data_IF_084979192318
#
_entry.id   IF_084979192318
#
_cell.length_a   1.000
_cell.length_b   1.000
_cell.length_c   1.000
_cell.angle_alpha   90.00
_cell.angle_beta   90.00
_cell.angle_gamma   90.00
#
_symmetry.space_group_name_H-M   'P 1'
#
loop_
_entity.id
_entity.type
_entity.pdbx_description
1 polymer ?
#
# COMPACT_ATOMS: atom_id res chain seq x y z
N UNK A 1 8.20 -22.87 -24.81
CA UNK A 1 8.53 -21.60 -24.42
C UNK A 1 8.35 -21.14 -22.81
N UNK A 2 8.92 -21.26 -22.22
CA UNK A 2 8.70 -20.52 -20.76
C UNK A 2 9.26 -18.99 -20.87
N UNK A 3 7.97 -18.61 -20.32
CA UNK A 3 8.47 -16.91 -20.54
C UNK A 3 8.69 -16.67 -19.21
N UNK A 4 10.20 -16.04 -19.13
CA UNK A 4 10.74 -15.38 -17.76
C UNK A 4 10.27 -14.29 -17.51
N UNK A 5 9.16 -13.89 -16.83
CA UNK A 5 8.46 -13.13 -16.30
C UNK A 5 9.71 -12.44 -15.47
N UNK A 6 10.09 -11.12 -15.96
CA UNK A 6 10.91 -9.97 -15.43
C UNK A 6 10.74 -10.33 -13.80
N UNK A 7 10.86 -10.68 -13.09
CA UNK A 7 10.73 -10.39 -11.47
C UNK A 7 10.67 -8.85 -11.15
N UNK A 8 9.94 -8.75 -10.26
CA UNK A 8 9.58 -7.06 -10.18
C UNK A 8 10.95 -7.00 -9.12
N UNK A 9 11.47 -6.17 -9.53
CA UNK A 9 13.16 -5.42 -8.79
C UNK A 9 12.63 -4.48 -8.05
N UNK A 10 11.41 -3.95 -7.22
CA UNK A 10 11.03 -2.58 -6.79
C UNK A 10 10.18 -3.08 -5.75
N UNK A 11 10.60 -2.90 -4.54
CA UNK A 11 9.61 -3.47 -3.12
C UNK A 11 8.17 -2.92 -3.23
N UNK A 12 8.12 -1.90 -3.96
CA UNK A 12 6.44 -1.07 -4.17
C UNK A 12 5.29 -2.44 -4.81
N UNK A 13 6.44 -3.42 -5.72
CA UNK A 13 5.68 -4.44 -5.83
C UNK A 13 5.83 -5.85 -5.77
N UNK A 14 6.58 -6.03 -4.71
CA UNK A 14 6.41 -7.16 -3.89
C UNK A 14 7.84 -7.82 -4.18
N UNK A 15 8.89 -6.91 -5.11
CA UNK A 15 10.01 -7.85 -4.89
C UNK A 15 10.92 -8.31 -3.78
N UNK A 16 11.87 -9.39 -3.77
CA UNK A 16 12.43 -9.82 -2.99
C UNK A 16 13.47 -8.92 -2.33
N UNK A 17 13.82 -9.00 -0.73
CA UNK A 17 14.48 -8.12 -0.24
C UNK A 17 15.72 -8.28 -0.91
N UNK A 18 16.63 -7.43 -1.71
CA UNK A 18 18.29 -7.73 -2.14
C UNK A 18 18.12 -5.98 -1.87
N UNK A 19 20.53 -5.77 -2.53
CA UNK A 19 20.73 -4.57 -2.89
C UNK A 19 20.29 -3.67 -3.55
N UNK A 20 19.50 -4.11 -4.61
CA UNK A 20 18.81 -3.38 -5.86
C UNK A 20 17.39 -3.18 -5.17
N UNK A 21 16.50 -4.11 -5.18
CA UNK A 21 15.26 -3.39 -4.43
C UNK A 21 15.40 -2.29 -3.31
N UNK A 22 16.47 -2.54 -2.59
CA UNK A 22 16.54 -1.87 -1.31
C UNK A 22 17.19 -0.34 -1.40
N UNK A 23 18.06 0.11 -2.65
CA UNK A 23 18.63 1.11 -3.01
C UNK A 23 17.18 1.68 -3.82
N UNK A 24 16.38 1.21 -4.78
CA UNK A 24 14.77 1.37 -5.20
C UNK A 24 14.06 2.04 -4.11
N UNK A 25 13.91 1.48 -2.76
CA UNK A 25 13.28 1.75 -2.28
C UNK A 25 13.66 2.77 -1.46
N UNK A 26 15.20 3.22 -0.70
CA UNK A 26 16.13 4.41 -0.58
C UNK A 26 15.32 5.54 -1.18
N UNK A 27 16.08 5.38 -2.49
CA UNK A 27 15.47 6.38 -3.43
C UNK A 27 14.19 6.95 -3.88
N UNK A 28 13.23 6.40 -3.58
CA UNK A 28 11.44 7.16 -3.57
C UNK A 28 11.22 7.23 -2.02
N UNK A 29 11.71 6.89 -1.07
CA UNK A 29 11.73 7.52 0.19
C UNK A 29 12.25 8.48 0.32
N UNK A 30 13.10 9.01 -0.24
CA UNK A 30 14.34 9.74 -0.23
C UNK A 30 13.49 11.30 -1.34
N UNK A 31 13.07 10.78 -2.64
CA UNK A 31 11.99 11.65 -3.05
C UNK A 31 10.97 11.90 -2.51
N UNK A 32 9.87 11.09 -1.74
CA UNK A 32 9.03 11.81 -0.95
C UNK A 32 9.19 12.41 0.28
N UNK A 33 10.52 11.78 0.98
CA UNK A 33 9.98 12.59 1.88
C UNK A 33 11.00 13.87 2.59
N UNK A 34 12.44 14.08 1.80
CA UNK A 34 13.50 15.43 1.22
C UNK A 34 13.65 15.66 0.16
N UNK A 35 13.59 14.87 -1.10
CA UNK A 35 13.25 15.50 -2.24
C UNK A 35 11.77 16.27 -2.84
N UNK A 36 11.97 16.18 -4.34
CA UNK A 36 10.81 16.69 -5.05
C UNK A 36 9.10 16.73 -4.69
N UNK A 37 8.89 15.02 -4.21
CA UNK A 37 8.19 14.57 -3.57
C UNK A 37 7.06 15.81 -2.79
N UNK A 38 7.55 16.17 -1.84
CA UNK A 38 7.38 17.14 -0.46
C UNK A 38 6.74 18.09 -1.04
N UNK A 39 6.94 19.00 -1.96
CA UNK A 39 6.29 19.97 -3.02
C UNK A 39 5.28 19.12 -3.75
N UNK A 40 4.51 18.37 -3.86
CA UNK A 40 3.15 17.70 -3.86
C UNK A 40 2.42 17.83 -3.12
N UNK A 41 3.05 17.50 -1.34
CA UNK A 41 2.13 16.78 -0.08
C UNK A 41 2.25 18.16 0.71
N UNK A 42 3.40 18.70 0.97
CA UNK A 42 3.45 19.74 1.55
C UNK A 42 4.09 19.24 2.70
N UNK A 43 4.45 18.06 2.83
CA UNK A 43 5.32 17.75 4.61
C UNK A 43 6.49 16.50 4.13
N UNK A 44 7.76 16.41 5.03
CA UNK A 44 8.68 15.77 5.01
C UNK A 44 8.62 14.85 5.74
N UNK A 45 7.46 15.04 6.35
CA UNK A 45 6.51 13.99 7.49
C UNK A 45 6.08 12.90 6.28
N UNK A 46 6.01 12.82 6.00
CA UNK A 46 4.82 12.13 4.81
C UNK A 46 4.52 10.59 5.23
N UNK A 47 3.18 10.66 5.25
CA UNK A 47 3.03 8.71 5.28
C UNK A 47 1.71 8.83 4.03
N UNK A 48 2.02 7.50 3.54
CA UNK A 48 0.67 7.64 2.04
C UNK A 48 0.02 6.64 2.76
N UNK A 49 -1.54 7.00 3.05
CA UNK A 49 -2.84 5.86 3.43
C UNK A 49 -3.12 5.70 2.22
N UNK A 50 -3.66 4.72 2.19
CA UNK A 50 -4.81 3.89 1.44
C UNK A 50 -5.97 4.15 1.81
N UNK A 51 -6.88 4.22 1.17
CA UNK A 51 -8.19 4.89 1.98
C UNK A 51 -9.29 4.28 0.89
N UNK A 52 -10.39 3.54 1.50
CA UNK A 52 -11.59 3.48 0.71
C UNK A 52 -12.49 4.27 0.85
N UNK A 53 -13.49 4.34 -0.01
CA UNK A 53 -14.77 5.21 0.28
C UNK A 53 -16.13 4.05 0.56
N UNK A 54 -16.10 4.66 1.89
CA UNK A 54 -17.23 3.83 2.30
C UNK A 54 -19.05 4.66 2.63
N UNK A 55 -20.09 3.88 1.98
CA UNK A 55 -21.28 4.72 1.94
C UNK A 55 -21.92 3.98 2.83
N UNK A 56 -22.44 5.10 3.63
CA UNK A 56 -23.22 5.23 5.09
C UNK A 56 -24.75 5.53 4.93
N UNK A 57 -25.75 4.61 4.81
CA UNK A 57 -26.79 4.28 4.71
C UNK A 57 -27.99 4.52 6.38
N UNK A 58 -28.93 5.09 6.27
CA UNK A 58 -29.97 4.89 7.37
C UNK A 58 -29.83 6.55 7.96
N UNK A 59 -29.43 7.55 7.88
CA UNK A 59 -29.05 8.54 8.37
C UNK A 59 -30.89 9.08 8.67
N UNK A 60 -31.31 9.80 9.44
CA UNK A 60 -32.50 10.37 9.49
C UNK A 60 -32.78 11.13 8.16
N UNK A 61 -33.29 11.69 7.60
CA UNK A 61 -33.95 12.61 6.54
C UNK A 61 -33.36 14.25 7.22
N UNK A 62 -33.87 14.04 8.59
CA UNK A 62 -33.82 15.49 8.96
C UNK A 62 -32.61 16.09 9.42
N UNK A 63 -31.63 14.86 9.32
CA UNK A 63 -30.20 15.16 9.52
C UNK A 63 -29.27 15.83 8.65
N UNK A 64 -29.60 15.07 7.40
CA UNK A 64 -29.50 15.57 6.39
C UNK A 64 -29.84 15.73 4.75
N UNK A 65 -29.07 16.48 4.01
CA UNK A 65 -29.72 16.70 2.39
C UNK A 65 -29.18 15.82 1.63
N UNK A 66 -28.43 14.91 1.99
CA UNK A 66 -28.03 14.07 1.07
C UNK A 66 -29.19 12.62 1.45
N UNK A 67 -30.05 12.49 0.14
CA UNK A 67 -30.68 10.99 0.48
C UNK A 67 -30.92 10.11 -0.64
N UNK A 68 -31.16 9.00 -0.63
CA UNK A 68 -31.01 7.76 -1.62
C UNK A 68 -32.51 7.04 -0.87
N UNK A 69 -32.58 6.15 -2.01
CA UNK A 69 -33.72 5.31 -2.53
C UNK A 69 -33.05 4.17 -2.45
N UNK A 70 -33.35 3.03 -1.70
CA UNK A 70 -32.76 1.70 -1.66
C UNK A 70 -34.20 0.89 -2.06
N UNK A 71 -33.68 0.23 -2.59
CA UNK A 71 -35.04 -1.31 -3.05
C UNK A 71 -33.78 -2.50 -3.03
N UNK A 72 -33.97 -3.37 -2.38
CA UNK A 72 -32.98 -4.60 -2.30
C UNK A 72 -32.35 -4.32 -2.55
N UNK A 73 -30.88 -4.87 -3.43
CA UNK A 73 -29.47 -4.37 -3.36
C UNK A 73 -29.34 -3.15 -4.58
N UNK A 74 -30.23 -2.31 -4.65
CA UNK A 74 -30.08 -1.13 -5.69
C UNK A 74 -30.38 0.05 -4.52
N UNK A 75 -29.24 1.49 -5.39
CA UNK A 75 -29.23 2.52 -4.34
C UNK A 75 -29.33 3.46 -5.59
N UNK A 76 -29.90 4.35 -5.47
CA UNK A 76 -30.31 5.72 -6.31
C UNK A 76 -30.10 6.96 -5.28
N UNK A 77 -28.93 7.55 -6.04
CA UNK A 77 -28.66 9.07 -4.82
C UNK A 77 -29.79 10.07 -5.55
N UNK A 78 -30.50 9.98 -6.64
CA UNK A 78 -31.29 10.78 -7.08
C UNK A 78 -33.13 10.44 -7.25
N UNK A 79 -34.20 10.87 -7.05
CA UNK A 79 -35.36 9.87 -8.05
C UNK A 79 -35.36 9.95 -9.05
N UNK A 80 -34.14 10.66 -10.12
CA UNK A 80 -34.18 10.94 -11.30
C UNK A 80 -33.54 9.50 -12.02
N UNK A 81 -32.65 9.55 -10.87
CA UNK A 81 -31.47 7.88 -11.12
C UNK A 81 -32.05 6.83 -10.97
N UNK A 82 -33.22 6.80 -10.03
CA UNK A 82 -34.42 5.61 -9.99
C UNK A 82 -35.21 5.59 -11.07
N UNK A 83 -35.58 6.15 -11.77
CA UNK A 83 -36.37 6.66 -12.80
C UNK A 83 -35.63 6.28 -14.00
N UNK A 84 -34.46 6.61 -14.38
CA UNK A 84 -33.80 6.35 -15.55
C UNK A 84 -33.26 4.63 -15.49
N UNK A 85 -33.55 4.36 -14.46
CA UNK A 85 -33.57 2.81 -14.51
C UNK A 85 -34.28 1.55 -14.43
N UNK A 86 -35.28 2.23 -14.20
CA UNK A 86 -37.06 1.80 -14.78
C UNK A 86 -37.04 0.94 -15.98
N UNK A 87 -37.56 0.43 -16.30
CA UNK A 87 -38.24 -0.12 -17.70
C UNK A 87 -39.31 0.33 -18.09
N UNK A 88 -39.71 0.59 -19.15
CA UNK A 88 -41.22 1.36 -19.85
C UNK A 88 -42.20 1.45 -18.95
N UNK A 89 -42.19 -0.42 -18.69
CA UNK A 89 -43.63 -0.89 -18.12
C UNK A 89 -43.77 -0.32 -16.30
N UNK A 90 -42.34 -0.11 -15.77
CA UNK A 90 -42.40 0.28 -14.38
C UNK A 90 -42.57 1.71 -14.40
N UNK A 91 -42.18 2.19 -15.48
CA UNK A 91 -41.90 3.88 -15.63
C UNK A 91 -43.65 4.81 -16.00
N UNK A 92 -44.32 3.74 -16.28
CA UNK A 92 -45.97 3.43 -17.02
C UNK A 92 -46.90 3.30 -15.58
N UNK A 93 -46.04 2.34 -14.84
CA UNK A 93 -47.20 2.39 -13.29
C UNK A 93 -47.03 3.18 -12.73
N UNK A 94 -45.52 3.66 -12.55
CA UNK A 94 -45.49 4.82 -11.13
C UNK A 94 -46.20 6.35 -12.03
N UNK A 95 -46.26 6.55 -12.98
CA UNK A 95 -47.00 7.33 -13.70
C UNK A 95 -48.16 7.45 -13.84
N UNK A 96 -48.75 6.30 -14.17
CA UNK A 96 -50.47 5.79 -13.59
C UNK A 96 -50.90 6.71 -11.95
N UNK A 97 -50.05 5.41 -11.04
CA UNK A 97 -50.17 6.06 -9.53
C UNK A 97 -50.00 7.87 -9.55
N UNK A 98 -49.42 8.14 -10.30
CA UNK A 98 -48.84 9.91 -9.82
C UNK A 98 -50.08 10.47 -10.51
N UNK A 99 -50.51 9.55 -11.79
CA UNK A 99 -51.58 11.02 -12.30
C UNK A 99 -52.95 10.78 -11.86
N UNK A 100 -53.49 9.43 -10.94
CA UNK A 100 -54.50 9.77 -10.35
C UNK A 100 -54.19 10.43 -8.91
N UNK A 101 -53.84 11.33 -8.50
CA UNK A 101 -53.37 11.91 -7.50
C UNK A 101 -52.89 13.41 -7.79
N UNK A 102 -52.27 13.53 -8.99
CA UNK A 102 -51.33 15.16 -8.75
C UNK A 102 -51.82 15.30 -10.31
N UNK A 103 -52.10 14.53 -11.25
CA UNK A 103 -52.61 14.85 -12.71
C UNK A 103 -51.57 15.48 -13.22
N UNK A 104 -50.27 14.93 -12.90
CA UNK A 104 -48.97 14.73 -13.53
C UNK A 104 -48.24 13.66 -13.68
N UNK A 105 -47.10 13.93 -14.56
CA UNK A 105 -45.96 12.40 -14.28
C UNK A 105 -45.02 12.36 -13.09
N UNK A 106 -44.08 11.46 -12.76
CA UNK A 106 -43.33 11.51 -11.72
C UNK A 106 -42.30 12.49 -11.66
N UNK A 107 -41.35 12.43 -13.00
CA UNK A 107 -40.28 13.81 -13.23
C UNK A 107 -41.33 15.15 -12.80
N UNK A 108 -42.67 15.50 -13.19
CA UNK A 108 -43.43 17.03 -13.36
C UNK A 108 -43.66 16.80 -11.88
N UNK A 109 -44.11 16.52 -10.94
CA UNK A 109 -43.46 16.51 -8.96
C UNK A 109 -42.44 17.26 -9.04
N UNK A 110 -43.02 18.10 -7.69
CA UNK A 110 -41.55 18.39 -7.16
C UNK A 110 -40.59 17.60 -6.64
N UNK A 111 -39.30 18.20 -6.29
CA UNK A 111 -38.20 16.71 -5.94
C UNK A 111 -39.00 16.66 -4.30
N UNK A 112 -39.13 17.37 -3.43
CA UNK A 112 -39.39 16.61 -1.94
C UNK A 112 -40.83 15.55 -2.09
N UNK A 113 -41.89 16.17 -3.22
CA UNK A 113 -43.08 15.02 -3.37
C UNK A 113 -42.34 14.00 -4.37
N UNK A 114 -41.64 13.78 -4.96
CA UNK A 114 -40.76 12.96 -5.60
C UNK A 114 -39.78 11.62 -4.41
N UNK A 115 -39.77 12.40 -3.88
CA UNK A 115 -38.91 11.52 -2.35
C UNK A 115 -39.87 10.99 -1.46
N UNK A 116 -41.12 11.35 -1.24
CA UNK A 116 -42.10 11.49 0.01
C UNK A 116 -42.98 9.82 -0.79
N UNK A 117 -43.60 10.42 -2.13
CA UNK A 117 -43.77 9.11 -3.00
C UNK A 117 -42.65 7.76 -3.03
N UNK A 118 -40.99 7.98 -3.14
CA UNK A 118 -40.74 6.71 -3.28
C UNK A 118 -40.60 6.12 -1.79
N UNK A 119 -40.65 7.14 -0.66
CA UNK A 119 -40.84 6.53 0.53
C UNK A 119 -42.35 5.69 0.67
N UNK A 120 -43.03 5.80 0.12
CA UNK A 120 -44.33 5.23 0.25
C UNK A 120 -44.67 3.86 -0.74
N UNK A 121 -43.54 3.68 -1.58
CA UNK A 121 -43.59 2.21 -2.62
C UNK A 121 -42.89 1.11 -1.20
N UNK A 122 -43.73 0.29 -1.51
CA UNK A 122 -43.42 -1.25 -0.78
C UNK A 122 -42.16 -1.43 -1.14
N UNK A 123 -41.68 -2.01 -0.20
CA UNK A 123 -40.16 -2.31 -0.54
C UNK A 123 -38.99 -1.32 -0.63
N UNK A 124 -39.56 -0.07 -0.44
CA UNK A 124 -38.78 1.20 -0.85
C UNK A 124 -38.27 1.82 0.41
N UNK A 125 -36.66 2.30 0.72
CA UNK A 125 -36.52 3.31 1.82
C UNK A 125 -35.90 4.81 1.78
N UNK A 126 -36.74 4.98 1.77
CA UNK A 126 -35.76 6.49 1.36
C UNK A 126 -35.50 6.97 2.71
N UNK A 127 -33.65 7.12 2.97
CA UNK A 127 -33.33 7.73 3.72
C UNK A 127 -32.41 8.50 3.58
N UNK A 128 -31.70 9.55 4.53
CA UNK A 128 -29.74 10.20 4.58
C UNK A 128 -29.20 9.21 4.55
N UNK A 129 -28.09 9.46 3.57
CA UNK A 129 -26.84 9.01 3.21
C UNK A 129 -25.56 9.52 3.64
N UNK A 130 -24.40 9.10 3.44
CA UNK A 130 -23.28 10.16 4.06
C UNK A 130 -22.09 9.59 3.68
N UNK A 131 -20.73 9.96 2.73
CA UNK A 131 -19.55 9.10 2.70
C UNK A 131 -18.28 9.36 3.81
N UNK A 132 -17.53 8.44 3.72
CA UNK A 132 -16.20 8.52 4.51
C UNK A 132 -15.45 8.12 3.82
N UNK A 133 -13.64 8.19 3.92
CA UNK A 133 -12.66 7.82 3.40
C UNK A 133 -12.59 6.75 4.97
N UNK A 134 -12.25 5.72 4.54
CA UNK A 134 -11.55 4.83 5.80
C UNK A 134 -10.68 4.37 5.40
N UNK A 135 -9.52 3.92 6.54
CA UNK A 135 -7.91 3.65 6.72
C UNK A 135 -7.96 1.99 6.04
N UNK A 136 -7.50 1.64 4.82
CA UNK A 136 -7.23 0.51 4.56
C UNK A 136 -5.63 0.05 4.93
N UNK A 137 -4.60 0.88 4.58
CA UNK A 137 -2.99 0.66 4.25
C UNK A 137 -2.83 1.66 4.96
N UNK A 138 -1.41 1.93 4.99
CA UNK A 138 0.25 2.66 5.24
C UNK A 138 1.26 2.36 4.48
N UNK A 139 1.96 3.35 3.81
CA UNK A 139 2.94 2.75 2.97
C UNK A 139 4.11 4.22 3.54
N UNK A 140 5.57 3.73 3.19
CA UNK A 140 6.20 4.38 2.87
C UNK A 140 6.65 5.67 1.80
N UNK A 141 6.24 5.20 0.45
CA UNK A 141 6.91 5.82 -0.40
C UNK A 141 5.03 5.81 -1.35
N UNK A 142 4.94 7.00 -1.91
CA UNK A 142 3.74 7.06 -2.81
C UNK A 142 3.64 5.67 -3.63
N UNK A 143 4.93 5.59 -4.09
CA UNK A 143 4.73 4.43 -5.45
C UNK A 143 4.44 2.96 -4.97
N UNK A 144 4.61 2.80 -3.79
CA UNK A 144 4.29 1.96 -3.42
C UNK A 144 2.64 1.71 -3.15
N UNK A 145 1.91 2.54 -1.85
CA UNK A 145 0.60 3.16 -1.70
C UNK A 145 -0.07 3.05 -3.51
N UNK A 146 0.20 3.68 -4.38
CA UNK A 146 -0.28 3.67 -6.17
C UNK A 146 0.04 2.27 -6.63
N UNK A 147 0.98 1.32 -6.25
CA UNK A 147 0.60 0.12 -6.68
C UNK A 147 0.14 -0.90 -5.53
N UNK A 148 -0.37 -0.70 -4.49
CA UNK A 148 -1.73 -1.46 -3.85
C UNK A 148 -2.86 -1.01 -4.41
N UNK A 149 -2.83 -0.21 -4.58
CA UNK A 149 -4.23 0.40 -5.17
C UNK A 149 -4.31 -0.35 -6.86
N UNK A 150 -3.24 -0.43 -7.47
CA UNK A 150 -3.09 -1.13 -8.91
C UNK A 150 -4.04 -2.77 -8.70
N UNK A 151 -2.96 -2.99 -7.74
CA UNK A 151 -3.55 -4.52 -7.58
C UNK A 151 -4.65 -4.86 -6.47
N UNK A 152 -5.11 -3.87 -5.95
CA UNK A 152 -5.89 -4.05 -4.85
C UNK A 152 -7.86 -3.37 -5.72
N UNK A 153 -7.93 -2.29 -6.61
CA UNK A 153 -8.72 -1.68 -6.90
C UNK A 153 -10.02 -2.21 -7.02
N UNK A 154 -10.10 -3.61 -7.78
CA UNK A 154 -10.91 -4.43 -7.78
C UNK A 154 -12.41 -5.08 -6.37
N UNK A 155 -11.10 -5.08 -5.48
CA UNK A 155 -11.96 -5.11 -3.99
C UNK A 155 -12.96 -4.13 -3.40
N UNK A 156 -12.18 -2.66 -4.24
CA UNK A 156 -13.03 -1.75 -3.31
C UNK A 156 -13.67 -0.73 -4.62
N UNK A 157 -15.12 -1.30 -5.16
CA UNK A 157 -16.05 -0.63 -6.30
C UNK A 157 -16.51 0.14 -6.16
N UNK A 158 -16.43 1.15 -4.73
CA UNK A 158 -16.66 2.38 -4.21
C UNK A 158 -15.77 3.36 -4.49
N UNK A 159 -14.62 2.91 -4.54
CA UNK A 159 -13.31 4.04 -4.53
C UNK A 159 -12.21 3.80 -4.07
N UNK A 160 -11.03 3.67 -4.03
CA UNK A 160 -9.74 4.08 -3.25
C UNK A 160 -8.79 4.75 -3.99
N UNK A 161 -8.23 5.52 -2.70
CA UNK A 161 -7.17 6.72 -3.16
C UNK A 161 -6.29 6.37 -2.20
N UNK A 162 -5.20 7.11 -2.58
CA UNK A 162 -4.09 7.57 -1.72
C UNK A 162 -4.46 9.01 -1.03
N UNK A 163 -4.30 8.88 0.28
CA UNK A 163 -4.25 9.93 1.16
C UNK A 163 -3.08 10.29 1.92
N UNK A 164 -2.25 11.93 1.77
CA UNK A 164 -1.08 11.84 2.67
C UNK A 164 -1.32 12.32 3.73
N UNK A 165 -1.09 11.76 4.70
CA UNK A 165 -0.89 12.44 6.36
C UNK A 165 0.84 12.47 6.66
N UNK A 166 0.43 13.91 7.38
CA UNK A 166 1.60 14.23 8.42
C UNK A 166 1.86 13.54 9.20
N UNK A 167 2.98 12.40 9.60
CA UNK A 167 3.19 11.69 10.91
C UNK A 167 4.21 12.99 11.83
N UNK A 168 4.29 14.25 11.99
CA UNK A 168 4.57 15.09 12.45
C UNK A 168 5.02 14.52 13.98
N UNK A 169 3.79 14.23 14.49
CA UNK A 169 3.99 13.75 16.42
C UNK A 169 4.26 12.55 16.21
N UNK A 170 4.91 11.78 15.30
CA UNK A 170 5.21 9.96 15.29
C UNK A 170 6.49 10.04 15.20
N UNK A 171 7.40 10.71 16.54
CA UNK A 171 8.37 10.49 16.47
C UNK A 171 9.70 9.35 16.69
N UNK A 172 9.01 8.31 16.66
CA UNK A 172 9.60 6.71 16.02
C UNK A 172 9.75 5.97 14.92
N UNK A 173 8.18 6.54 13.82
CA UNK A 173 8.33 6.42 12.78
C UNK A 173 9.44 7.39 11.93
N UNK A 174 9.15 8.94 11.83
CA UNK A 174 10.55 9.83 11.33
C UNK A 174 11.64 9.26 12.20
N UNK A 175 12.02 8.47 13.24
CA UNK A 175 13.50 8.74 14.23
C UNK A 175 13.87 7.44 13.10
N UNK A 176 13.40 6.54 12.37
CA UNK A 176 13.95 4.98 11.61
C UNK A 176 13.70 5.74 10.34
N UNK A 177 12.77 6.61 9.64
CA UNK A 177 12.80 7.07 7.78
C UNK A 177 14.16 7.84 8.18
N UNK A 178 14.43 8.77 9.04
CA UNK A 178 15.62 9.17 8.88
C UNK A 178 16.49 8.67 9.06
N UNK A 179 17.06 7.10 9.88
CA UNK A 179 18.10 6.76 10.04
C UNK A 179 18.30 5.94 8.78
N UNK A 180 17.12 5.41 7.84
CA UNK A 180 17.21 5.13 7.08
C UNK A 180 17.77 5.92 5.77
N UNK A 181 17.25 6.92 5.37
CA UNK A 181 17.88 8.34 4.48
C UNK A 181 18.84 8.75 4.85
N UNK A 182 19.87 8.57 6.35
CA UNK A 182 21.03 8.91 6.77
C UNK A 182 22.29 7.88 6.45
N UNK A 183 21.59 6.30 6.38
CA UNK A 183 22.23 5.76 6.05
C UNK A 183 22.73 4.71 7.15
N UNK A 184 22.25 4.92 8.56
CA UNK A 184 22.64 4.24 9.94
C UNK A 184 21.55 2.67 10.05
N UNK A 185 20.65 2.78 9.34
CA UNK A 185 19.65 1.81 8.89
C UNK A 185 19.79 1.37 7.62
N UNK A 186 20.44 -0.14 6.78
CA UNK A 186 20.52 -0.38 5.70
C UNK A 186 20.07 -2.03 5.62
N UNK A 187 20.41 -2.27 4.23
CA UNK A 187 20.32 -4.05 4.23
C UNK A 187 21.65 -4.42 4.48
N UNK A 188 21.37 -5.21 5.52
CA UNK A 188 22.75 -6.43 6.03
C UNK A 188 22.60 -7.67 5.52
N UNK A 189 23.99 -7.24 4.51
CA UNK A 189 24.14 -8.69 3.42
C UNK A 189 25.30 -9.54 4.80
N UNK A 190 24.66 -10.74 5.34
CA UNK A 190 25.55 -11.66 5.95
C UNK A 190 26.41 -11.95 5.50
N UNK A 191 26.71 -12.13 4.01
CA UNK A 191 28.23 -12.25 3.15
C UNK A 191 29.08 -11.17 3.55
N UNK A 192 28.47 -10.13 3.16
CA UNK A 192 29.43 -8.59 3.71
C UNK A 192 30.02 -8.91 5.20
N UNK A 193 28.76 -8.86 5.78
CA UNK A 193 29.29 -8.96 7.20
C UNK A 193 30.25 -9.73 7.62
N UNK A 194 30.11 -10.95 6.95
CA UNK A 194 31.27 -12.30 7.10
C UNK A 194 31.95 -11.58 6.24
N UNK A 195 32.82 -11.61 5.09
CA UNK A 195 33.66 -10.34 4.42
C UNK A 195 34.76 -9.69 5.02
N UNK A 196 34.22 -8.91 5.68
CA UNK A 196 34.49 -7.75 6.79
C UNK A 196 35.16 -8.37 8.09
N UNK A 197 34.09 -9.41 8.78
CA UNK A 197 34.94 -10.43 9.68
C UNK A 197 36.23 -10.86 9.55
N UNK A 198 36.32 -11.75 8.16
CA UNK A 198 37.28 -12.36 7.92
C UNK A 198 38.40 -11.29 7.38
N UNK A 199 38.12 -10.26 7.15
CA UNK A 199 39.17 -9.65 6.39
C UNK A 199 40.11 -8.64 7.73
N UNK A 200 38.69 -8.81 8.66
CA UNK A 200 39.20 -7.89 10.32
C UNK A 200 40.58 -9.29 10.86
N UNK A 201 39.86 -10.75 10.93
CA UNK A 201 40.70 -11.83 11.65
C UNK A 201 42.31 -11.87 10.82
N UNK A 202 42.05 -11.78 9.28
CA UNK A 202 43.39 -11.77 8.38
C UNK A 202 44.44 -10.93 8.92
N UNK A 203 43.50 -9.52 9.30
CA UNK A 203 44.70 -8.21 9.37
C UNK A 203 45.06 -8.47 10.85
N UNK A 204 44.08 -8.80 12.26
CA UNK A 204 44.43 -9.33 13.71
C UNK A 204 45.77 -10.96 13.66
N UNK A 205 45.52 -11.66 12.44
CA UNK A 205 46.16 -12.66 12.55
C UNK A 205 47.86 -12.46 11.96
N UNK A 206 47.99 -11.37 11.01
CA UNK A 206 48.90 -11.06 10.52
C UNK A 206 49.96 -10.49 11.40
N UNK A 207 49.19 -9.84 12.18
CA UNK A 207 49.97 -8.85 13.29
C UNK A 207 50.67 -9.81 14.42
N UNK A 208 50.02 -10.77 14.64
CA UNK A 208 50.34 -11.71 15.80
C UNK A 208 51.51 -12.63 14.77
N UNK A 209 51.72 -13.17 13.63
CA UNK A 209 52.29 -13.70 13.14
C UNK A 209 53.77 -13.00 12.71
N UNK A 210 53.45 -11.93 12.28
CA UNK A 210 54.56 -10.97 12.17
C UNK A 210 55.67 -10.99 13.61
N UNK A 211 54.54 -10.32 15.01
CA UNK A 211 54.82 -10.01 16.59
C UNK A 211 55.94 -11.51 17.08
N UNK A 212 55.19 -13.05 16.53
CA UNK A 212 55.92 -14.02 16.82
C UNK A 212 56.98 -14.49 15.76
N UNK A 213 57.77 -13.84 15.26
CA UNK A 213 59.13 -14.01 14.23
C UNK A 213 58.70 -14.73 12.59
N UNK A 214 57.46 -15.31 12.19
CA UNK A 214 56.92 -15.85 11.36
C UNK A 214 56.64 -14.98 9.52
N UNK A 215 57.20 -13.96 9.81
CA UNK A 215 57.27 -13.02 8.79
C UNK A 215 57.82 -11.68 8.01
N UNK A 216 58.13 -11.07 7.53
CA UNK A 216 59.10 -10.35 7.05
C UNK A 216 58.32 -9.03 7.62
N UNK A 217 56.54 -8.99 7.42
CA UNK A 217 55.99 -8.15 7.89
C UNK A 217 54.39 -8.54 8.24
N UNK A 218 53.37 -7.88 9.06
CA UNK A 218 52.14 -7.97 9.46
C UNK A 218 51.26 -7.95 8.07
N UNK A 219 51.62 -7.60 7.16
CA UNK A 219 50.97 -7.19 6.01
C UNK A 219 50.90 -8.69 4.91
N UNK A 220 52.25 -8.83 4.68
CA UNK A 220 52.67 -9.87 3.81
C UNK A 220 51.80 -11.32 4.30
N UNK A 221 52.31 -11.45 6.12
CA UNK A 221 51.49 -12.43 6.39
C UNK A 221 49.57 -12.30 6.77
N UNK A 222 49.22 -10.95 6.60
CA UNK A 222 48.01 -10.77 6.37
C UNK A 222 47.67 -11.52 4.32
N UNK A 223 48.47 -11.07 3.69
CA UNK A 223 48.05 -11.08 2.11
C UNK A 223 48.18 -12.65 2.09
N UNK A 224 49.01 -13.63 2.76
CA UNK A 224 49.16 -14.82 2.26
C UNK A 224 48.11 -15.72 3.28
N UNK A 225 47.52 -15.49 4.69
CA UNK A 225 46.30 -15.68 4.86
C UNK A 225 44.87 -15.44 4.39
N UNK A 226 45.35 -14.31 3.84
CA UNK A 226 44.08 -13.98 2.80
C UNK A 226 44.02 -14.75 1.38
N UNK A 227 45.14 -15.11 0.79
CA UNK A 227 45.39 -16.10 0.02
C UNK A 227 44.61 -17.50 -0.10
N UNK A 228 44.94 -17.63 1.01
CA UNK A 228 45.24 -19.24 1.26
C UNK A 228 42.92 -19.46 1.52
N UNK A 229 42.45 -18.66 2.12
CA UNK A 229 41.20 -18.55 2.12
C UNK A 229 40.61 -17.78 0.82
N UNK A 230 41.14 -17.61 -0.18
CA UNK A 230 40.23 -17.55 -1.53
C UNK A 230 40.44 -18.91 -2.47
N UNK A 231 41.59 -19.71 -1.33
CA UNK A 231 41.99 -21.03 -2.48
C UNK A 231 41.36 -22.41 -1.96
N UNK A 232 40.24 -21.98 -0.39
CA UNK A 232 39.82 -22.45 0.22
C UNK A 232 38.94 -24.27 -0.92
N UNK A 233 39.16 -25.20 -1.10
CA UNK A 233 37.91 -25.51 -1.60
C UNK A 233 36.62 -25.52 -0.62
N UNK A 234 35.38 -25.64 -1.42
CA UNK A 234 34.18 -25.42 -0.60
C UNK A 234 34.17 -26.71 0.09
N UNK A 235 34.12 -26.68 1.67
CA UNK A 235 33.67 -27.74 2.56
C UNK A 235 32.17 -28.29 2.04
N UNK A 236 32.45 -29.47 1.39
CA UNK A 236 31.64 -30.58 1.33
C UNK A 236 30.34 -30.57 2.52
N UNK A 237 29.52 -30.51 2.40
CA UNK A 237 28.43 -30.53 3.87
C UNK A 237 28.28 -32.14 3.86
N UNK A 238 29.18 -33.08 4.74
CA UNK A 238 29.25 -34.21 4.84
C UNK A 238 27.66 -34.46 4.60
N UNK A 239 26.57 -35.07 4.37
CA UNK A 239 25.53 -35.55 4.63
C UNK A 239 25.41 -36.82 5.96
N UNK A 240 24.88 -35.50 6.95
CA UNK A 240 24.10 -36.52 7.72
C UNK A 240 22.84 -36.81 7.62
N UNK A 241 22.77 -38.09 6.87
CA UNK A 241 22.02 -39.26 6.79
C UNK A 241 22.70 -40.79 7.54
N UNK A 242 22.70 -40.44 9.09
CA UNK A 242 23.03 -41.69 9.84
C UNK A 242 21.52 -42.38 9.96
N UNK A 243 21.03 -43.18 9.22
CA UNK A 243 20.01 -44.19 9.27
C UNK A 243 20.59 -45.49 10.14
N UNK A 244 19.98 -45.50 11.43
CA UNK A 244 20.32 -46.64 12.25
C UNK A 244 19.18 -47.48 12.31
N UNK A 245 19.65 -48.28 12.08
CA UNK A 245 18.63 -49.70 11.93
C UNK A 245 18.46 -49.86 13.36
#
# INVERSE_FOLDING_TARGET
>A
MSQQEDLPVSLAKGAALNSASWQDFVARLRHDCVGKGVHDHCTADAIFRVEARVMIYGIDRYYTDKWAVICDESVWFSPKEYWDDLDEDQQSRLNLVIQQAHECNFLELKECDQWDLLDEIDDHSVVGWDEKWEHVNSHFTKDAAEAFIERKRHDYRKGIRVYVDAQTYCWEYNTIKEAILQGRIGLTDEVKQLAEAYAFLAAEYGKVMHQAGFSESAGAAQQDAMSWLNQRPAVDEEDTNGNSD
#
